data_IF_621207097206
#
_entry.id   IF_621207097206
#
_cell.length_a   1.000
_cell.length_b   1.000
_cell.length_c   1.000
_cell.angle_alpha   90.00
_cell.angle_beta   90.00
_cell.angle_gamma   90.00
#
_symmetry.space_group_name_H-M   'P 1'
#
loop_
_entity.id
_entity.type
_entity.pdbx_description
1 polymer ?
#
# COMPACT_ATOMS: atom_id res chain seq x y z
N UNK A 1 21.19 -13.18 -3.47
CA UNK A 1 21.80 -14.55 -3.78
C UNK A 1 20.66 -15.16 -4.03
N UNK A 2 20.34 -15.93 -4.88
CA UNK A 2 19.53 -17.10 -5.40
C UNK A 2 19.61 -18.24 -4.88
N UNK A 3 19.22 -18.94 -3.89
CA UNK A 3 19.17 -20.22 -3.55
C UNK A 3 19.02 -21.17 -4.26
N UNK A 4 20.03 -22.18 -4.50
CA UNK A 4 20.14 -23.37 -5.10
C UNK A 4 19.28 -24.18 -4.63
N UNK A 5 18.36 -25.24 -5.57
CA UNK A 5 17.39 -26.47 -4.12
C UNK A 5 17.91 -27.29 -5.38
N UNK A 6 17.69 -28.52 -5.02
CA UNK A 6 18.01 -29.66 -5.75
C UNK A 6 16.35 -30.26 -5.57
N UNK A 7 15.70 -31.07 -6.05
CA UNK A 7 14.47 -31.14 -6.19
C UNK A 7 14.74 -32.96 -6.06
N UNK A 8 13.78 -33.60 -5.43
CA UNK A 8 13.77 -35.05 -4.99
C UNK A 8 14.37 -36.02 -6.31
N UNK A 9 14.51 -34.99 -7.71
CA UNK A 9 14.78 -36.29 -8.95
C UNK A 9 16.19 -35.61 -9.77
N UNK A 10 16.95 -34.61 -8.58
CA UNK A 10 18.81 -34.31 -8.32
C UNK A 10 18.58 -33.51 -9.66
N UNK A 11 17.34 -32.67 -9.87
CA UNK A 11 17.21 -31.44 -10.74
C UNK A 11 17.12 -30.00 -10.04
N UNK A 12 18.35 -29.45 -10.53
CA UNK A 12 18.55 -27.65 -9.95
C UNK A 12 17.17 -27.00 -10.24
N UNK A 13 16.33 -26.50 -8.87
CA UNK A 13 15.24 -25.99 -9.46
C UNK A 13 15.93 -24.38 -8.50
N UNK A 14 15.48 -23.65 -9.23
CA UNK A 14 15.68 -22.52 -8.47
C UNK A 14 14.50 -22.09 -7.38
N UNK A 15 14.66 -21.63 -6.56
CA UNK A 15 14.28 -21.06 -5.36
C UNK A 15 13.34 -20.19 -5.86
N UNK A 16 11.86 -19.72 -5.59
CA UNK A 16 11.02 -18.99 -6.37
C UNK A 16 11.73 -17.96 -5.09
N UNK A 17 11.27 -16.46 -6.15
CA UNK A 17 11.53 -14.86 -5.47
C UNK A 17 10.20 -14.60 -4.93
N UNK A 18 10.91 -14.09 -4.08
CA UNK A 18 9.82 -14.13 -2.91
C UNK A 18 9.75 -12.56 -2.63
N UNK A 19 8.70 -12.06 -3.00
CA UNK A 19 7.88 -10.56 -3.31
C UNK A 19 7.14 -10.37 -1.87
N UNK A 20 7.44 -9.38 -0.91
CA UNK A 20 6.88 -9.00 -0.26
C UNK A 20 6.16 -7.60 -0.46
N UNK A 21 5.06 -7.33 0.41
CA UNK A 21 4.19 -6.39 -0.03
C UNK A 21 3.46 -5.67 1.62
N UNK A 22 4.08 -4.82 1.67
CA UNK A 22 3.67 -3.93 2.76
C UNK A 22 2.51 -2.82 2.52
N UNK A 23 1.84 -2.59 3.42
CA UNK A 23 1.03 -1.71 3.64
C UNK A 23 1.11 -0.01 3.56
N UNK A 24 0.16 0.79 4.09
CA UNK A 24 0.32 2.39 4.36
C UNK A 24 1.34 2.50 5.21
N UNK A 25 2.40 3.23 4.53
CA UNK A 25 3.88 3.45 5.75
C UNK A 25 3.97 5.21 5.90
N UNK A 26 3.94 5.55 7.13
CA UNK A 26 3.86 6.87 7.87
C UNK A 26 4.66 7.17 8.86
N UNK A 27 5.84 7.63 8.97
CA UNK A 27 6.87 7.77 9.74
C UNK A 27 7.58 9.04 10.32
N UNK A 28 6.00 9.68 10.72
CA UNK A 28 6.38 10.98 11.21
C UNK A 28 6.35 11.44 12.85
N UNK A 29 7.02 10.69 13.23
CA UNK A 29 7.42 10.32 15.11
C UNK A 29 9.03 10.08 14.64
N UNK A 30 9.78 10.34 15.47
CA UNK A 30 10.95 10.09 15.93
C UNK A 30 11.19 8.24 16.00
N UNK A 31 12.82 7.95 15.52
CA UNK A 31 13.12 6.76 15.77
C UNK A 31 12.41 6.06 15.15
N UNK A 32 12.48 6.11 14.05
CA UNK A 32 11.89 5.32 12.34
C UNK A 32 12.48 4.20 12.58
N UNK A 33 13.69 3.58 12.67
CA UNK A 33 14.16 2.17 13.01
C UNK A 33 13.66 1.42 14.15
N UNK A 34 13.44 1.88 15.20
CA UNK A 34 12.35 1.32 16.32
C UNK A 34 10.71 0.90 15.81
N UNK A 35 10.05 1.81 14.91
CA UNK A 35 8.71 1.19 14.24
C UNK A 35 8.93 0.62 13.09
N UNK A 36 9.99 0.62 12.74
CA UNK A 36 9.89 -0.35 11.10
C UNK A 36 10.49 -2.30 11.87
N UNK A 37 11.07 -2.18 13.31
CA UNK A 37 11.99 -3.09 13.61
C UNK A 37 10.94 -4.53 14.03
N UNK A 38 10.01 -3.97 14.23
CA UNK A 38 9.09 -5.70 14.09
C UNK A 38 8.69 -5.91 12.91
N UNK A 39 8.92 -5.52 11.86
CA UNK A 39 8.48 -6.21 10.76
C UNK A 39 10.21 -6.32 9.48
N UNK A 40 10.85 -5.64 10.04
CA UNK A 40 12.19 -5.66 9.34
C UNK A 40 12.49 -7.04 9.07
N UNK A 41 12.67 -8.36 9.93
CA UNK A 41 13.15 -9.50 9.18
C UNK A 41 12.66 -9.81 8.36
N UNK A 42 11.35 -9.72 8.28
CA UNK A 42 10.18 -10.66 7.19
C UNK A 42 11.03 -9.65 6.05
N UNK A 43 11.08 -8.53 6.01
CA UNK A 43 10.97 -7.25 4.71
C UNK A 43 12.54 -8.14 3.95
N UNK A 44 13.53 -8.07 5.14
CA UNK A 44 14.58 -8.68 5.19
C UNK A 44 15.08 -9.91 4.56
N UNK A 45 14.16 -10.73 4.25
CA UNK A 45 14.10 -12.01 4.11
C UNK A 45 13.20 -12.40 2.57
N UNK A 46 13.03 -11.42 2.01
CA UNK A 46 12.28 -11.20 0.82
C UNK A 46 13.23 -11.02 -0.19
N UNK A 47 13.19 -11.46 -1.15
CA UNK A 47 14.28 -10.78 -2.57
C UNK A 47 14.48 -9.57 -3.14
N UNK A 48 12.34 -9.15 -2.91
CA UNK A 48 11.89 -7.79 -3.30
C UNK A 48 10.92 -7.82 -2.21
N UNK A 49 10.87 -6.26 -1.49
CA UNK A 49 10.67 -5.61 -0.64
C UNK A 49 9.74 -4.13 -0.93
N UNK A 50 8.59 -4.29 -1.01
CA UNK A 50 7.55 -3.15 -1.78
C UNK A 50 6.37 -2.62 -1.04
N UNK A 51 6.71 -1.32 -0.21
CA UNK A 51 5.51 -0.39 0.67
C UNK A 51 4.72 0.38 0.02
N UNK A 52 3.59 1.36 0.41
CA UNK A 52 3.40 2.43 0.00
C UNK A 52 3.82 3.64 1.01
N UNK A 53 4.46 4.27 0.94
CA UNK A 53 4.71 5.75 1.25
C UNK A 53 3.56 6.88 1.04
N UNK A 54 2.63 6.99 2.11
CA UNK A 54 1.76 7.74 1.70
C UNK A 54 2.16 9.19 2.37
N UNK A 55 2.84 9.43 3.30
CA UNK A 55 2.75 11.35 3.48
C UNK A 55 4.35 12.03 2.60
N UNK A 56 4.95 13.06 1.94
CA UNK A 56 5.41 13.62 1.91
C UNK A 56 6.65 13.81 3.00
N UNK A 57 7.75 13.76 2.82
CA UNK A 57 9.08 13.76 3.62
C UNK A 57 10.15 14.84 2.91
N UNK A 58 9.61 16.01 3.94
CA UNK A 58 10.39 17.47 3.72
C UNK A 58 9.73 18.59 4.67
N UNK A 59 10.97 19.40 4.95
CA UNK A 59 11.31 20.53 5.72
C UNK A 59 10.79 21.99 5.08
N UNK A 60 10.35 21.52 3.70
CA UNK A 60 9.78 22.73 3.16
C UNK A 60 8.25 22.33 2.26
N UNK A 61 7.74 23.60 1.79
CA UNK A 61 6.35 23.63 1.27
C UNK A 61 5.53 24.16 1.96
N UNK A 62 4.02 24.43 1.35
CA UNK A 62 2.99 25.08 1.90
C UNK A 62 1.54 23.69 1.99
N UNK A 63 0.96 23.77 2.86
CA UNK A 63 -0.33 23.04 3.25
C UNK A 63 -1.13 22.84 2.11
N UNK A 64 -1.20 21.69 1.80
CA UNK A 64 -2.27 21.76 0.63
C UNK A 64 -3.50 21.75 0.79
N UNK A 65 -5.08 22.64 0.25
CA UNK A 65 -5.94 22.80 0.88
C UNK A 65 -6.86 21.56 -0.12
N UNK A 66 -7.79 20.75 0.17
CA UNK A 66 -8.66 19.71 0.19
C UNK A 66 -8.66 18.25 0.56
N UNK A 67 -8.08 18.30 1.70
CA UNK A 67 -7.78 17.08 2.35
C UNK A 67 -7.58 17.27 4.26
N UNK A 68 -7.23 16.34 5.03
CA UNK A 68 -6.80 16.62 6.11
C UNK A 68 -5.40 16.48 5.64
N UNK A 69 -4.95 17.67 6.07
CA UNK A 69 -3.18 17.54 5.11
C UNK A 69 -2.70 16.60 6.04
N UNK A 70 -1.38 16.19 5.74
CA UNK A 70 -0.24 15.34 6.87
C UNK A 70 0.50 16.06 7.01
N UNK A 71 1.10 16.10 8.26
CA UNK A 71 2.36 17.24 8.13
C UNK A 71 3.63 16.52 7.07
N UNK A 72 4.54 17.32 7.09
CA UNK A 72 5.75 16.80 6.37
C UNK A 72 6.57 15.90 7.50
N UNK A 73 6.92 14.91 7.01
CA UNK A 73 7.46 13.92 8.19
C UNK A 73 9.14 14.32 7.53
N UNK A 74 10.07 14.13 8.17
CA UNK A 74 11.95 13.87 8.10
C UNK A 74 12.00 13.49 7.61
N UNK A 75 12.96 13.88 6.34
CA UNK A 75 13.47 13.43 5.29
C UNK A 75 14.66 11.82 5.63
N UNK A 76 15.27 12.31 7.23
CA UNK A 76 16.39 11.27 7.27
C UNK A 76 15.31 9.73 7.85
N UNK A 77 13.77 10.18 8.16
CA UNK A 77 13.34 9.12 8.42
C UNK A 77 13.28 7.92 7.28
N UNK A 78 13.41 7.91 6.16
CA UNK A 78 13.42 7.49 4.70
C UNK A 78 14.51 6.60 4.85
N UNK A 79 15.87 6.71 6.16
CA UNK A 79 16.79 6.38 5.95
C UNK A 79 16.69 4.74 6.56
N UNK A 80 15.49 4.56 7.34
CA UNK A 80 14.89 3.03 8.37
C UNK A 80 14.30 2.50 6.76
N UNK A 81 13.90 2.84 6.16
CA UNK A 81 13.18 2.02 5.04
C UNK A 81 14.67 1.17 4.47
N UNK A 82 15.47 1.87 4.04
CA UNK A 82 16.52 1.22 3.48
C UNK A 82 17.23 0.46 4.03
N UNK A 83 17.23 0.67 5.51
CA UNK A 83 17.88 -0.09 6.40
C UNK A 83 17.41 -1.58 7.24
N UNK A 84 15.73 -1.40 6.87
CA UNK A 84 14.36 -2.60 6.63
C UNK A 84 14.83 -3.29 5.57
N UNK A 85 15.43 -3.23 4.84
CA UNK A 85 15.80 -3.67 3.36
C UNK A 85 14.21 -3.33 2.71
N UNK A 86 13.71 -2.35 2.34
CA UNK A 86 12.44 -1.81 0.90
C UNK A 86 13.43 -1.04 0.09
N UNK A 87 13.04 -2.29 -0.97
CA UNK A 87 13.54 -2.06 -2.71
C UNK A 87 12.73 -0.93 -3.05
N UNK A 88 11.94 -1.23 -3.20
CA UNK A 88 10.65 0.28 -3.72
C UNK A 88 9.53 0.65 -3.11
N UNK A 89 8.98 1.78 -3.58
CA UNK A 89 7.68 2.25 -2.67
C UNK A 89 6.65 2.89 -3.54
N UNK A 90 5.30 2.66 -3.79
CA UNK A 90 4.21 2.92 -4.17
C UNK A 90 4.38 4.72 -3.69
N UNK A 91 3.79 6.02 -4.13
CA UNK A 91 3.61 7.18 -3.96
C UNK A 91 2.35 8.06 -4.25
N UNK A 92 1.43 6.71 -5.21
CA UNK A 92 0.08 7.50 -5.64
C UNK A 92 -0.86 7.47 -4.00
N UNK A 93 -0.72 7.94 -3.20
CA UNK A 93 -1.69 8.31 -2.16
C UNK A 93 -2.46 9.93 -2.10
N UNK A 94 -2.98 10.10 -1.36
CA UNK A 94 -3.82 11.32 -1.07
C UNK A 94 -2.78 12.11 -0.19
N UNK A 95 -2.12 11.94 0.24
CA UNK A 95 -1.43 12.33 1.30
C UNK A 95 -0.09 13.30 0.45
N UNK A 96 0.65 12.17 -0.56
CA UNK A 96 2.35 12.13 -1.15
C UNK A 96 2.31 14.53 -1.60
N UNK A 97 1.02 14.74 -1.95
CA UNK A 97 1.09 15.74 -2.33
C UNK A 97 0.73 17.02 -1.54
N UNK A 98 0.77 16.99 0.03
CA UNK A 98 0.04 17.78 1.13
C UNK A 98 1.13 19.09 1.52
N UNK A 99 2.34 18.62 0.96
CA UNK A 99 3.45 19.97 1.26
C UNK A 99 3.93 20.16 -0.30
N UNK A 100 3.02 20.27 -1.39
CA UNK A 100 3.16 20.48 -2.61
C UNK A 100 3.94 20.16 -3.48
N UNK A 101 4.67 20.80 -4.37
CA UNK A 101 5.76 20.31 -4.92
C UNK A 101 7.03 19.71 -4.63
N UNK A 102 7.25 20.68 -3.57
CA UNK A 102 8.58 20.61 -2.62
C UNK A 102 8.51 19.45 -1.99
N UNK A 103 7.46 19.18 -1.47
CA UNK A 103 7.28 17.68 -0.49
C UNK A 103 7.37 16.42 -1.22
N UNK A 104 7.11 16.75 -2.47
CA UNK A 104 7.04 15.49 -3.80
C UNK A 104 8.55 15.38 -4.51
N UNK A 105 9.27 16.71 -4.71
CA UNK A 105 10.75 16.54 -4.76
C UNK A 105 11.74 15.97 -3.49
N UNK A 106 11.75 16.68 -2.79
CA UNK A 106 12.57 16.73 -1.54
C UNK A 106 11.97 14.61 -1.18
N UNK A 107 10.64 14.40 -1.28
CA UNK A 107 10.81 12.45 -1.20
C UNK A 107 11.09 12.19 -2.02
N UNK A 108 11.12 12.18 -3.24
CA UNK A 108 11.99 11.16 -5.00
C UNK A 108 13.23 11.66 -4.25
N UNK A 109 13.83 12.92 -4.46
CA UNK A 109 15.29 13.06 -3.95
C UNK A 109 16.15 12.10 -3.05
N UNK A 110 15.09 12.03 -2.26
CA UNK A 110 15.81 11.14 -0.93
C UNK A 110 15.76 9.81 -0.79
N UNK A 111 14.51 9.31 -1.62
CA UNK A 111 14.51 7.98 -2.23
C UNK A 111 15.55 7.38 -3.00
N UNK A 112 15.65 8.25 -4.19
CA UNK A 112 16.72 7.97 -4.93
C UNK A 112 18.31 8.18 -4.74
N UNK A 113 18.52 9.22 -3.48
CA UNK A 113 20.04 9.19 -2.94
C UNK A 113 19.73 7.87 -1.84
N UNK A 114 18.57 6.91 -1.52
CA UNK A 114 18.46 5.41 -0.97
C UNK A 114 18.85 4.24 -2.18
N UNK A 115 18.84 4.57 -2.87
CA UNK A 115 18.47 3.52 -4.09
C UNK A 115 17.29 2.64 -3.84
N UNK A 116 16.58 3.28 -3.30
CA UNK A 116 14.67 2.39 -3.39
C UNK A 116 14.51 3.48 -4.30
N UNK A 117 13.39 2.25 -5.29
CA UNK A 117 12.76 2.87 -6.50
C UNK A 117 11.71 3.24 -6.10
N UNK A 118 10.95 4.21 -6.77
CA UNK A 118 9.29 4.54 -6.21
C UNK A 118 8.63 4.77 -7.99
N UNK A 119 7.04 4.91 -8.15
CA UNK A 119 6.22 4.96 -8.78
C UNK A 119 5.24 5.77 -8.29
N UNK A 120 4.09 6.46 -9.03
CA UNK A 120 2.82 6.98 -8.37
C UNK A 120 3.21 8.78 -8.53
N UNK A 121 4.42 9.08 -8.41
CA UNK A 121 4.45 10.63 -7.99
C UNK A 121 5.28 11.15 -8.60
N UNK A 122 5.89 12.30 -8.81
CA UNK A 122 6.46 13.21 -10.06
C UNK A 122 6.34 14.59 -10.42
N UNK A 123 7.44 15.37 -10.82
CA UNK A 123 7.44 16.40 -11.26
C UNK A 123 6.19 16.88 -12.39
N UNK A 124 5.62 15.90 -13.24
CA UNK A 124 4.42 15.94 -14.21
C UNK A 124 3.59 14.53 -14.37
N UNK A 125 2.87 14.63 -14.54
CA UNK A 125 1.69 13.50 -15.37
C UNK A 125 2.69 12.20 -15.71
N UNK A 126 3.07 12.68 -16.93
CA UNK A 126 4.33 11.61 -17.25
C UNK A 126 5.41 10.46 -16.26
N UNK A 127 5.91 11.84 -15.53
CA UNK A 127 6.73 10.79 -14.59
C UNK A 127 5.93 10.33 -13.54
N UNK A 128 4.99 11.13 -12.58
CA UNK A 128 4.10 9.79 -11.91
C UNK A 128 3.61 9.03 -12.32
N UNK A 129 3.25 8.43 -13.85
CA UNK A 129 2.99 7.67 -14.19
C UNK A 129 4.02 6.65 -15.07
N UNK A 130 5.11 6.76 -14.61
CA UNK A 130 5.89 5.51 -15.21
C UNK A 130 6.71 4.83 -14.03
N UNK A 131 6.72 3.52 -14.50
CA UNK A 131 7.03 2.81 -13.86
C UNK A 131 8.45 2.62 -12.87
N UNK A 132 8.24 2.09 -12.07
CA UNK A 132 9.80 1.74 -11.45
C UNK A 132 9.66 0.14 -11.78
N UNK A 133 11.11 -0.15 -12.28
CA UNK A 133 11.54 -1.19 -12.53
C UNK A 133 12.58 -1.82 -11.89
N UNK A 134 12.63 -2.82 -11.62
CA UNK A 134 13.16 -3.73 -10.17
C UNK A 134 14.01 -4.93 -10.81
N UNK A 135 14.88 -5.13 -10.44
CA UNK A 135 15.65 -6.48 -11.52
C UNK A 135 16.36 -7.66 -9.87
N UNK A 136 15.62 -8.77 -10.03
CA UNK A 136 15.73 -9.49 -9.33
C UNK A 136 15.99 -11.07 -10.03
N UNK A 137 17.01 -11.93 -9.50
CA UNK A 137 17.48 -13.16 -10.15
C UNK A 137 17.27 -12.88 -11.64
N UNK A 138 17.99 -11.97 -12.06
CA UNK A 138 18.13 -12.47 -13.44
C UNK A 138 16.49 -11.61 -14.12
N UNK A 139 15.38 -11.40 -13.68
CA UNK A 139 14.43 -10.88 -14.03
C UNK A 139 13.75 -9.73 -13.62
N UNK A 140 12.72 -9.16 -14.48
CA UNK A 140 12.34 -7.38 -13.95
C UNK A 140 10.86 -7.86 -13.38
N UNK A 141 10.71 -6.66 -12.25
CA UNK A 141 9.13 -6.50 -11.54
C UNK A 141 9.16 -5.03 -11.84
N UNK A 142 8.32 -5.04 -12.84
CA UNK A 142 7.22 -3.12 -13.08
C UNK A 142 6.22 -2.73 -11.96
N UNK A 143 6.54 -1.55 -10.88
CA UNK A 143 5.95 -0.92 -10.26
C UNK A 143 4.92 -0.08 -10.51
N UNK A 144 3.68 0.33 -10.70
CA UNK A 144 2.64 1.23 -11.06
C UNK A 144 1.66 1.74 -10.03
N UNK A 145 1.38 2.45 -9.59
CA UNK A 145 1.04 3.32 -8.56
C UNK A 145 -0.30 4.48 -9.31
N UNK A 146 -1.09 4.18 -8.73
CA UNK A 146 -2.26 5.12 -8.71
C UNK A 146 -3.14 5.45 -7.69
N UNK A 147 -3.85 6.93 -7.69
CA UNK A 147 -4.50 7.29 -6.35
C UNK A 147 -6.07 7.21 -7.15
N UNK A 148 -7.13 6.31 -6.21
CA UNK A 148 -8.37 6.57 -6.82
C UNK A 148 -9.24 7.39 -5.97
N UNK A 149 -8.48 7.77 -5.13
CA UNK A 149 -9.45 8.62 -4.19
C UNK A 149 -9.18 9.93 -3.46
N UNK A 150 -8.39 10.76 -4.51
CA UNK A 150 -8.44 12.35 -4.40
C UNK A 150 -7.44 12.72 -3.25
N UNK A 151 -7.16 13.82 -3.22
CA UNK A 151 -8.23 14.81 -3.75
C UNK A 151 -7.74 15.29 -5.36
N UNK A 152 -8.38 16.18 -5.76
CA UNK A 152 -7.90 16.68 -7.34
C UNK A 152 -6.84 16.91 -7.31
N UNK A 153 -6.64 18.36 -6.40
CA UNK A 153 -5.57 19.05 -6.50
C UNK A 153 -4.12 18.39 -5.80
N UNK A 154 -4.01 16.87 -5.65
CA UNK A 154 -3.05 15.85 -5.14
C UNK A 154 -2.39 15.67 -6.93
N UNK A 155 -3.70 15.64 -7.82
CA UNK A 155 -2.64 15.17 -9.02
C UNK A 155 -2.45 15.52 -10.03
N UNK A 156 -0.94 15.01 -10.33
CA UNK A 156 -0.10 15.63 -11.03
C UNK A 156 -0.88 16.18 -12.24
N UNK A 157 -0.21 17.17 -13.33
CA UNK A 157 -0.72 17.76 -14.64
C UNK A 157 0.69 17.83 -15.49
N UNK A 158 0.68 18.06 -16.56
CA UNK A 158 1.68 18.38 -17.78
C UNK A 158 2.57 18.95 -17.01
N UNK A 159 2.28 19.85 -16.34
CA UNK A 159 3.36 21.28 -15.87
C UNK A 159 3.30 21.26 -14.30
N UNK A 160 2.64 20.65 -13.50
CA UNK A 160 2.55 20.66 -11.80
C UNK A 160 2.97 19.13 -11.71
N UNK A 161 3.53 19.05 -10.44
CA UNK A 161 3.88 18.03 -9.89
C UNK A 161 2.20 17.68 -8.88
N UNK A 162 2.46 16.01 -8.36
CA UNK A 162 1.77 14.84 -8.13
C UNK A 162 1.80 14.02 -8.26
N UNK A 163 0.67 13.23 -7.77
CA UNK A 163 0.64 11.95 -8.09
C UNK A 163 0.14 11.62 -9.47
N UNK A 164 0.16 10.48 -9.72
CA UNK A 164 -0.56 9.56 -10.46
C UNK A 164 -1.97 9.27 -10.17
N UNK A 165 -2.75 9.19 -10.92
CA UNK A 165 -4.73 8.94 -10.83
C UNK A 165 -5.84 8.03 -11.39
N UNK A 166 -6.35 7.44 -11.31
CA UNK A 166 -7.54 7.05 -12.00
C UNK A 166 -8.64 7.24 -11.70
N UNK A 167 -9.24 8.64 -12.53
CA UNK A 167 -10.35 9.28 -12.06
C UNK A 167 -11.34 8.43 -11.76
N UNK A 168 -12.49 8.53 -10.67
CA UNK A 168 -13.43 8.04 -10.95
C UNK A 168 -14.95 8.75 -10.80
N UNK A 169 -16.04 8.17 -11.06
CA UNK A 169 -16.75 8.96 -11.75
C UNK A 169 -17.90 9.22 -9.58
N UNK A 170 -18.35 10.54 -9.69
CA UNK A 170 -19.15 10.74 -8.28
C UNK A 170 -20.37 10.47 -8.33
N UNK A 171 -21.49 9.38 -7.46
CA UNK A 171 -22.76 9.73 -7.79
C UNK A 171 -23.58 10.99 -7.68
N UNK A 172 -22.90 11.88 -7.12
CA UNK A 172 -22.80 13.61 -6.83
C UNK A 172 -22.80 14.53 -7.52
N UNK A 173 -21.94 14.22 -8.42
CA UNK A 173 -20.97 15.54 -9.37
C UNK A 173 -19.75 15.88 -8.58
N UNK A 174 -19.53 15.97 -7.26
CA UNK A 174 -18.77 16.20 -6.55
C UNK A 174 -17.27 16.02 -6.92
N UNK A 175 -16.43 17.14 -6.78
CA UNK A 175 -14.81 16.43 -7.36
C UNK A 175 -14.42 15.17 -6.33
N UNK A 176 -13.44 14.32 -7.14
CA UNK A 176 -13.09 13.18 -6.56
C UNK A 176 -12.52 13.72 -5.30
N UNK A 177 -12.44 12.99 -3.94
CA UNK A 177 -11.98 13.21 -2.54
C UNK A 177 -12.11 12.54 -1.72
N UNK A 178 -11.26 11.82 -0.95
CA UNK A 178 -11.18 10.62 0.11
C UNK A 178 -12.75 10.55 0.57
N UNK A 179 -13.60 11.91 1.14
CA UNK A 179 -15.14 11.64 1.67
C UNK A 179 -15.77 11.67 0.57
N UNK A 180 -15.66 11.96 -1.15
CA UNK A 180 -16.93 11.64 -1.75
C UNK A 180 -17.41 10.29 -2.22
N UNK A 181 -18.55 10.33 -2.65
CA UNK A 181 -19.48 8.89 -2.96
C UNK A 181 -18.86 8.73 -4.53
N UNK A 182 -17.84 8.06 -4.18
CA UNK A 182 -17.03 6.94 -5.36
C UNK A 182 -18.02 6.03 -5.95
N UNK A 183 -17.90 5.89 -7.12
CA UNK A 183 -19.24 4.91 -7.90
C UNK A 183 -18.58 4.27 -8.73
N UNK A 184 -17.68 4.80 -9.75
CA UNK A 184 -17.34 3.80 -11.01
C UNK A 184 -15.90 4.12 -11.03
N UNK A 185 -14.61 3.92 -12.14
CA UNK A 185 -13.92 3.90 -12.88
C UNK A 185 -14.54 4.77 -14.19
N UNK A 186 -13.91 6.12 -14.54
CA UNK A 186 -13.99 6.57 -15.92
C UNK A 186 -13.39 5.75 -16.80
N UNK A 187 -14.17 6.17 -17.64
CA UNK A 187 -13.69 5.36 -18.96
C UNK A 187 -12.49 5.40 -19.83
N UNK A 188 -12.00 6.84 -19.66
CA UNK A 188 -10.70 7.18 -19.24
C UNK A 188 -9.39 6.73 -18.92
N UNK A 189 -10.15 6.84 -17.60
CA UNK A 189 -9.15 5.61 -16.36
C UNK A 189 -8.63 4.51 -16.65
N UNK A 190 -9.13 3.76 -17.43
CA UNK A 190 -9.65 2.35 -17.29
C UNK A 190 -8.71 2.21 -18.96
N UNK A 191 -8.71 3.11 -19.77
CA UNK A 191 -7.79 3.64 -20.97
C UNK A 191 -6.59 3.84 -20.89
N UNK A 192 -6.32 4.97 -19.70
CA UNK A 192 -5.22 4.60 -18.80
C UNK A 192 -4.20 3.50 -18.42
N UNK A 193 -4.78 2.95 -17.58
CA UNK A 193 -4.50 1.93 -16.87
C UNK A 193 -4.36 0.86 -18.05
N UNK A 194 -4.78 0.52 -19.44
CA UNK A 194 -4.31 -0.36 -20.06
C UNK A 194 -3.27 -0.28 -20.76
N UNK A 195 -3.38 1.17 -21.20
CA UNK A 195 -2.61 1.62 -21.88
C UNK A 195 -0.82 1.40 -20.58
N UNK A 196 -0.89 1.99 -19.78
CA UNK A 196 0.32 1.93 -19.03
C UNK A 196 0.98 0.28 -18.36
N UNK A 197 -0.31 -0.47 -18.23
CA UNK A 197 0.33 -1.89 -17.63
C UNK A 197 0.59 -2.56 -19.21
N UNK A 198 -0.07 -2.43 -20.09
CA UNK A 198 0.82 -2.74 -21.46
C UNK A 198 2.26 -2.06 -22.00
N UNK A 199 2.32 -0.84 -21.44
CA UNK A 199 3.76 -0.23 -21.84
C UNK A 199 4.74 -1.44 -20.79
N UNK A 200 4.28 -1.25 -19.64
CA UNK A 200 5.19 -1.77 -18.47
C UNK A 200 5.16 -3.30 -18.75
N UNK A 201 4.80 -4.27 -19.42
CA UNK A 201 4.64 -5.56 -19.48
C UNK A 201 5.57 -5.26 -20.99
N UNK A 202 6.32 -4.67 -21.25
CA UNK A 202 7.14 -4.50 -22.83
C UNK A 202 8.22 -4.71 -21.57
N UNK A 203 8.53 -3.83 -20.59
CA UNK A 203 9.72 -3.69 -19.76
C UNK A 203 10.10 -4.56 -18.88
N UNK A 204 9.04 -5.56 -18.12
CA UNK A 204 8.99 -6.46 -17.13
C UNK A 204 8.59 -7.79 -17.74
N UNK A 205 8.90 -8.59 -17.02
CA UNK A 205 8.27 -10.01 -16.73
C UNK A 205 6.95 -10.42 -15.77
N UNK A 206 7.34 -9.41 -14.83
CA UNK A 206 5.78 -9.44 -13.73
C UNK A 206 5.73 -7.92 -13.58
N UNK A 207 3.88 -7.46 -13.42
CA UNK A 207 3.47 -6.20 -13.31
C UNK A 207 2.81 -6.30 -12.03
N UNK A 208 3.49 -5.39 -11.08
CA UNK A 208 2.39 -5.01 -10.07
C UNK A 208 2.10 -3.77 -9.92
N UNK A 209 0.66 -3.52 -9.79
CA UNK A 209 -0.33 -2.40 -9.43
C UNK A 209 -0.71 -2.06 -8.65
N UNK A 210 -0.17 -0.50 -7.72
CA UNK A 210 -0.58 -0.59 -6.87
C UNK A 210 -1.85 0.71 -6.81
N UNK A 211 -3.05 0.48 -5.94
CA UNK A 211 -4.03 1.76 -6.06
C UNK A 211 -4.22 1.88 -4.52
N UNK A 212 -4.20 3.18 -4.55
CA UNK A 212 -4.45 3.97 -3.19
C UNK A 212 -6.14 3.72 -3.46
N UNK A 213 -7.35 3.18 -2.88
CA UNK A 213 -8.32 3.10 -2.76
C UNK A 213 -9.13 2.65 -1.76
N UNK A 214 -10.18 2.85 -2.04
CA UNK A 214 -11.01 1.92 -1.16
C UNK A 214 -11.92 3.17 0.66
N UNK A 215 -12.85 2.62 1.13
CA UNK A 215 -13.44 3.43 2.14
C UNK A 215 -12.30 3.38 3.35
N UNK A 216 -11.78 4.21 3.77
CA UNK A 216 -11.09 4.46 5.53
C UNK A 216 -11.87 3.79 6.60
N UNK A 217 -10.88 3.11 7.49
CA UNK A 217 -11.22 2.50 8.51
C UNK A 217 -12.53 1.85 8.54
N UNK A 218 -12.85 1.35 7.39
CA UNK A 218 -14.01 0.49 7.16
C UNK A 218 -13.74 -1.59 6.68
N UNK A 219 -13.40 -2.50 7.50
CA UNK A 219 -12.77 -3.25 7.38
C UNK A 219 -13.72 -4.29 6.22
N UNK A 220 -14.83 -4.90 6.28
CA UNK A 220 -15.58 -5.61 5.76
C UNK A 220 -16.57 -5.23 4.66
N UNK A 221 -16.39 -4.17 3.92
CA UNK A 221 -16.85 -3.57 2.65
C UNK A 221 -15.85 -3.11 1.62
N UNK A 222 -16.36 -3.37 0.39
CA UNK A 222 -15.34 -3.08 -0.71
C UNK A 222 -16.76 -2.19 -1.10
N UNK A 223 -15.94 -0.46 -1.90
CA UNK A 223 -16.81 0.04 -2.47
C UNK A 223 -17.09 -0.25 -3.72
N UNK A 224 -17.85 0.21 -3.88
CA UNK A 224 -18.76 -0.35 -6.18
C UNK A 224 -17.37 -0.38 -7.11
N UNK A 225 -16.45 0.22 -6.72
CA UNK A 225 -15.31 0.26 -8.10
C UNK A 225 -14.31 0.07 -7.60
N UNK A 226 -13.87 -0.78 -6.45
CA UNK A 226 -12.79 -1.34 -6.16
C UNK A 226 -12.18 -2.97 -6.77
N UNK A 227 -13.47 -3.91 -6.92
CA UNK A 227 -13.66 -5.04 -7.28
C UNK A 227 -13.24 -4.71 -9.24
N UNK A 228 -14.12 -3.92 -9.68
CA UNK A 228 -13.87 -3.45 -10.93
C UNK A 228 -12.71 -3.17 -11.50
N UNK A 229 -12.23 -2.11 -10.71
CA UNK A 229 -11.07 -1.70 -10.92
C UNK A 229 -9.40 -2.56 -10.91
N UNK A 230 -9.75 -3.33 -9.95
CA UNK A 230 -8.90 -4.41 -9.52
C UNK A 230 -8.75 -5.56 -10.81
N UNK A 231 -10.14 -5.77 -11.32
CA UNK A 231 -10.12 -6.87 -12.50
C UNK A 231 -9.38 -6.26 -13.77
N UNK A 232 -10.22 -4.86 -13.84
CA UNK A 232 -9.46 -4.53 -15.27
C UNK A 232 -8.30 -4.34 -15.08
N UNK A 233 -7.39 -3.81 -13.90
CA UNK A 233 -5.65 -4.61 -14.16
C UNK A 233 -5.25 -5.70 -14.01
N UNK A 234 -5.45 -6.23 -14.02
CA UNK A 234 -5.60 -7.89 -14.07
C UNK A 234 -5.55 -8.82 -15.85
N UNK A 235 -6.84 -7.69 -16.26
CA UNK A 235 -7.05 -7.70 -17.63
C UNK A 235 -6.42 -7.01 -18.92
N UNK A 236 -5.59 -6.02 -18.54
CA UNK A 236 -5.15 -5.18 -18.77
C UNK A 236 -3.53 -5.89 -18.97
N UNK A 237 -3.17 -6.82 -17.84
CA UNK A 237 -2.03 -7.56 -17.85
C UNK A 237 -1.72 -7.25 -16.54
N UNK A 238 -1.58 -6.61 -15.49
CA UNK A 238 -1.35 -7.09 -14.53
C UNK A 238 -0.99 -8.80 -14.05
N UNK A 239 -0.05 -8.73 -13.12
CA UNK A 239 -0.18 -10.23 -12.37
C UNK A 239 -0.25 -9.94 -10.75
N UNK A 240 0.38 -8.95 -10.45
CA UNK A 240 -0.43 -8.51 -8.71
C UNK A 240 -0.75 -7.09 -8.74
N UNK A 241 -2.25 -7.54 -7.99
CA UNK A 241 -2.95 -6.25 -7.18
C UNK A 241 -2.94 -5.84 -6.09
N UNK A 242 -2.28 -4.54 -5.42
CA UNK A 242 -2.09 -3.99 -4.28
C UNK A 242 -3.25 -3.01 -3.84
N UNK A 243 -4.12 -3.13 -2.74
CA UNK A 243 -4.23 -1.58 -2.13
C UNK A 243 -4.06 -1.06 -1.14
N UNK A 244 -4.38 0.17 -0.69
CA UNK A 244 -4.09 0.61 -0.01
C UNK A 244 -4.94 1.81 0.52
N UNK A 245 -4.69 2.99 1.35
CA UNK A 245 -5.67 3.52 1.83
C UNK A 245 -6.74 3.69 3.04
N UNK A 246 -7.35 2.37 2.97
CA UNK A 246 -8.26 1.68 3.86
C UNK A 246 -7.92 2.19 5.44
N UNK A 247 -6.50 2.16 5.89
CA UNK A 247 -5.87 2.37 7.24
C UNK A 247 -6.29 0.33 7.94
N UNK A 248 -7.24 -0.39 7.34
CA UNK A 248 -7.35 -1.63 7.77
C UNK A 248 -7.60 -2.40 6.29
N UNK A 249 -6.57 -3.79 6.87
CA UNK A 249 -6.66 -4.57 6.11
C UNK A 249 -8.12 -5.39 5.48
N UNK A 250 -8.19 -5.59 4.50
CA UNK A 250 -9.22 -5.76 3.48
C UNK A 250 -9.04 -7.24 2.79
N UNK A 251 -10.19 -7.71 2.33
CA UNK A 251 -9.80 -8.88 1.56
C UNK A 251 -9.11 -9.54 0.61
N UNK A 252 -9.08 -10.12 0.61
CA UNK A 252 -7.84 -11.21 -0.72
C UNK A 252 -8.53 -12.12 -1.49
N UNK A 253 -8.01 -12.12 -2.64
CA UNK A 253 -8.84 -12.57 -4.21
C UNK A 253 -8.18 -13.23 -4.97
N UNK A 254 -8.17 -14.64 -5.59
CA UNK A 254 -7.48 -14.91 -6.48
C UNK A 254 -8.12 -15.27 -7.74
N UNK A 255 -7.87 -14.14 -8.70
CA UNK A 255 -8.10 -13.49 -9.84
C UNK A 255 -7.81 -15.09 -11.00
N UNK A 256 -7.74 -15.68 -11.60
CA UNK A 256 -7.19 -16.63 -12.37
C UNK A 256 -5.75 -16.91 -12.00
N UNK A 257 -5.90 -17.25 -10.72
CA UNK A 257 -4.47 -17.39 -10.79
C UNK A 257 -3.59 -16.47 -9.90
N UNK A 258 -4.53 -15.16 -10.15
CA UNK A 258 -3.08 -13.96 -9.70
C UNK A 258 -4.05 -13.40 -8.70
N UNK A 259 -3.29 -12.43 -7.90
CA UNK A 259 -3.57 -11.87 -6.51
C UNK A 259 -4.05 -10.37 -6.41
N UNK A 260 -5.26 -10.19 -5.83
CA UNK A 260 -5.66 -9.48 -5.69
C UNK A 260 -5.94 -8.90 -4.04
N UNK A 261 -4.86 -8.06 -3.37
CA UNK A 261 -5.02 -8.22 -1.98
C UNK A 261 -5.83 -6.56 -1.93
N UNK A 262 -7.01 -6.97 -1.91
CA UNK A 262 -8.05 -5.43 -1.94
C UNK A 262 -7.55 -4.54 -0.87
N UNK A 263 -6.67 -4.52 -0.02
CA UNK A 263 -6.31 -3.82 1.19
C UNK A 263 -5.33 -4.05 2.17
N UNK A 264 -4.20 -3.69 2.18
CA UNK A 264 -2.76 -4.09 2.89
C UNK A 264 -3.26 -3.69 4.24
N UNK A 265 -3.84 -2.64 4.32
CA UNK A 265 -3.49 -1.82 5.60
C UNK A 265 -2.41 -1.41 5.87
N UNK A 266 -2.20 -1.03 7.66
CA UNK A 266 -0.99 -0.23 7.75
C UNK A 266 -0.19 -0.93 7.70
N UNK A 267 0.86 -0.90 7.05
CA UNK A 267 2.19 -1.39 7.27
C UNK A 267 3.28 -0.82 8.05
N UNK A 268 3.57 0.35 8.33
CA UNK A 268 3.66 0.97 9.78
C UNK A 268 3.37 2.25 9.39
N UNK A 269 2.10 2.52 10.33
CA UNK A 269 1.77 4.24 10.61
C UNK A 269 2.17 4.30 11.94
N UNK A 270 2.61 5.65 12.26
CA UNK A 270 2.52 5.64 13.32
C UNK A 270 2.86 7.44 12.82
N UNK A 271 1.65 8.23 13.60
CA UNK A 271 1.59 9.65 13.75
C UNK A 271 0.59 10.31 15.06
N UNK A 272 1.46 11.28 14.50
CA UNK A 272 0.08 11.94 15.65
C UNK A 272 -1.13 12.98 15.37
N UNK A 273 -0.82 13.05 13.91
CA UNK A 273 -1.39 13.79 13.16
C UNK A 273 -3.16 13.24 13.74
N UNK A 274 -3.25 12.45 13.94
CA UNK A 274 -4.81 11.71 14.45
C UNK A 274 -5.19 12.05 16.12
N UNK A 275 -4.28 12.17 16.70
CA UNK A 275 -3.99 12.16 17.88
C UNK A 275 -5.10 13.22 18.74
N UNK A 276 -5.95 12.56 19.79
CA UNK A 276 -5.86 13.84 20.95
C UNK A 276 -5.34 15.04 21.04
N UNK A 277 -5.91 15.99 21.13
CA UNK A 277 -4.89 17.63 21.64
C UNK A 277 -4.04 17.81 20.75
N UNK A 278 -4.78 17.79 18.94
CA UNK A 278 -4.31 18.42 18.19
C UNK A 278 -4.49 19.75 17.94
N UNK A 279 -3.70 19.98 17.73
CA UNK A 279 -3.39 22.13 17.61
C UNK A 279 -3.84 22.25 16.24
N UNK A 280 -3.82 21.71 15.31
CA UNK A 280 -4.43 22.04 14.08
C UNK A 280 -5.43 21.99 13.81
N UNK A 281 -5.92 23.26 13.45
CA UNK A 281 -8.05 22.86 13.27
C UNK A 281 -8.27 21.77 12.32
N UNK A 282 -7.53 21.48 11.62
CA UNK A 282 -8.33 20.73 10.27
C UNK A 282 -8.28 19.28 11.13
N UNK A 283 -7.18 19.12 11.27
CA UNK A 283 -7.05 17.82 12.24
C UNK A 283 -7.72 17.49 13.30
N UNK A 284 -7.86 18.60 14.33
CA UNK A 284 -8.87 18.51 15.48
C UNK A 284 -10.08 18.11 15.30
N UNK A 285 -10.71 19.12 13.95
CA UNK A 285 -12.25 18.85 13.24
C UNK A 285 -12.10 17.60 12.52
N UNK A 286 -11.26 17.22 12.23
CA UNK A 286 -11.32 15.73 11.72
C UNK A 286 -11.61 14.27 12.35
N UNK A 287 -10.91 14.40 13.69
CA UNK A 287 -10.64 14.01 14.78
C UNK A 287 -11.68 13.49 14.91
N UNK A 288 -13.18 14.64 15.76
CA UNK A 288 -14.39 15.17 15.74
C UNK A 288 -14.98 14.21 15.00
N UNK A 289 -15.02 14.71 14.01
CA UNK A 289 -15.96 14.27 12.23
C UNK A 289 -15.63 12.63 12.63
N UNK A 290 -14.36 12.33 12.32
CA UNK A 290 -14.26 10.53 12.29
C UNK A 290 -15.09 9.51 13.44
N UNK A 291 -15.12 10.58 14.55
CA UNK A 291 -16.11 9.44 15.68
C UNK A 291 -17.52 9.24 15.08
N UNK A 292 -18.01 10.37 14.38
CA UNK A 292 -19.27 10.34 13.75
C UNK A 292 -19.43 9.83 12.75
N UNK A 293 -18.24 9.86 11.70
CA UNK A 293 -18.49 9.11 10.12
C UNK A 293 -18.53 7.63 10.59
N UNK A 294 -17.50 6.91 11.37
CA UNK A 294 -17.00 5.89 11.30
C UNK A 294 -17.73 4.80 12.57
N UNK A 295 -18.01 5.74 13.34
CA UNK A 295 -19.41 4.99 14.54
C UNK A 295 -18.30 4.31 15.87
N UNK A 296 -17.23 4.71 15.92
CA UNK A 296 -15.96 3.94 16.73
C UNK A 296 -14.68 4.56 17.75
N UNK A 297 -14.84 4.72 18.48
CA UNK A 297 -13.59 5.06 19.99
C UNK A 297 -12.30 4.76 19.37
N UNK A 298 -11.45 5.80 19.40
CA UNK A 298 -9.65 4.83 18.95
C UNK A 298 -9.60 4.20 20.60
N UNK A 299 -9.19 3.45 20.19
CA UNK A 299 -8.41 3.12 22.11
C UNK A 299 -7.21 4.01 22.52
N UNK A 300 -7.70 4.34 23.66
CA UNK A 300 -6.29 5.54 24.57
C UNK A 300 -5.21 4.83 24.56
N UNK A 301 -4.88 3.22 24.14
CA UNK A 301 -3.39 2.93 24.13
C UNK A 301 -2.79 2.86 22.73
N UNK A 302 -3.33 3.07 22.13
CA UNK A 302 -2.90 3.95 20.73
C UNK A 302 -2.82 5.09 20.77
N UNK A 303 -1.99 5.71 21.09
CA UNK A 303 -1.46 6.85 21.00
C UNK A 303 -0.96 7.93 19.45
N UNK A 304 -0.69 6.71 18.44
CA UNK A 304 -0.12 6.57 17.24
C UNK A 304 -1.29 6.09 16.23
N UNK A 305 -1.28 4.82 16.20
CA UNK A 305 -1.66 3.97 15.33
C UNK A 305 -2.15 2.70 16.06
N UNK A 306 -3.29 1.89 15.56
CA UNK A 306 -3.76 2.25 14.78
C UNK A 306 -5.04 2.79 14.95
N UNK A 307 -5.89 3.67 13.78
CA UNK A 307 -7.12 4.45 14.05
C UNK A 307 -8.15 3.84 14.11
N UNK A 308 -8.16 2.63 13.61
CA UNK A 308 -9.61 1.58 14.36
C UNK A 308 -9.26 0.39 15.37
N UNK A 309 -9.88 0.17 16.09
CA UNK A 309 -9.66 -1.20 16.75
C UNK A 309 -9.45 -2.41 16.24
N UNK A 310 -10.05 -2.80 15.19
CA UNK A 310 -9.73 -3.95 14.18
C UNK A 310 -8.84 -3.66 13.54
N UNK A 311 -7.70 -2.53 13.48
CA UNK A 311 -6.31 -2.80 12.91
C UNK A 311 -5.50 -3.16 13.46
N UNK A 312 -5.43 -3.57 14.80
CA UNK A 312 -4.45 -4.14 15.27
C UNK A 312 -3.82 -5.11 14.22
N UNK A 313 -4.82 -5.87 13.61
CA UNK A 313 -4.82 -7.18 12.94
C UNK A 313 -4.22 -6.41 11.70
N UNK A 314 -3.27 -7.23 11.40
CA UNK A 314 -2.17 -6.40 10.05
C UNK A 314 -1.72 -7.62 9.64
N UNK A 315 -1.10 -7.50 8.69
CA UNK A 315 -0.73 -8.24 7.28
C UNK A 315 0.78 -7.37 6.43
N UNK A 316 1.74 -8.21 5.79
CA UNK A 316 2.31 -8.23 4.85
C UNK A 316 1.92 -9.31 4.10
N UNK A 317 1.81 -8.64 2.54
CA UNK A 317 1.61 -9.67 1.94
C UNK A 317 2.62 -10.09 1.13
N UNK A 318 2.61 -11.58 0.87
CA UNK A 318 4.06 -12.75 0.11
C UNK A 318 3.49 -13.11 -1.01
N UNK A 319 4.38 -12.94 -2.00
CA UNK A 319 4.03 -13.83 -3.36
C UNK A 319 5.11 -14.73 -4.04
N UNK A 320 5.07 -15.61 -3.57
CA UNK A 320 6.27 -16.43 -4.45
C UNK A 320 6.16 -16.76 -5.87
N UNK A 321 7.17 -16.13 -6.86
CA UNK A 321 7.04 -16.12 -8.24
C UNK A 321 7.73 -17.33 -8.62
N UNK A 322 7.79 -18.20 -9.13
CA UNK A 322 8.65 -19.48 -9.54
C UNK A 322 9.03 -19.26 -11.03
N UNK A 323 9.88 -20.31 -11.76
CA UNK A 323 10.43 -20.07 -12.86
C UNK A 323 9.56 -19.94 -14.19
N UNK A 324 8.37 -20.63 -14.00
CA UNK A 324 7.27 -21.26 -15.04
C UNK A 324 6.54 -20.24 -14.97
N UNK A 325 6.68 -18.95 -13.65
CA UNK A 325 5.82 -18.00 -13.94
C UNK A 325 4.28 -17.65 -13.34
N UNK A 326 4.63 -18.89 -12.46
CA UNK A 326 3.66 -19.65 -11.38
C UNK A 326 3.82 -18.09 -10.32
N UNK A 327 2.00 -17.78 -9.55
CA UNK A 327 2.07 -17.12 -8.12
C UNK A 327 1.27 -17.99 -7.11
N UNK A 328 2.39 -18.33 -6.44
CA UNK A 328 1.55 -18.82 -4.93
C UNK A 328 1.51 -17.40 -4.08
N UNK A 329 0.04 -17.04 -3.90
CA UNK A 329 0.23 -16.13 -2.80
C UNK A 329 -0.11 -16.32 -1.17
N UNK A 330 0.20 -15.44 -0.74
CA UNK A 330 0.31 -15.69 1.45
C UNK A 330 0.27 -14.53 2.03
N UNK A 331 0.38 -14.52 3.19
CA UNK A 331 0.49 -13.28 3.85
C UNK A 331 1.23 -13.80 4.84
N UNK A 332 2.24 -13.27 5.78
CA UNK A 332 2.64 -12.65 6.93
C UNK A 332 2.05 -12.18 7.94
N UNK A 333 1.46 -12.46 9.20
CA UNK A 333 0.53 -11.89 10.09
C UNK A 333 1.17 -10.61 10.55
N UNK A 334 0.70 -9.59 10.87
CA UNK A 334 1.44 -8.80 11.70
C UNK A 334 0.30 -8.47 12.81
N UNK A 335 0.90 -7.96 14.21
CA UNK A 335 -0.25 -7.56 14.83
C UNK A 335 0.94 -6.19 15.27
N UNK A 336 -0.14 -4.92 15.76
CA UNK A 336 0.13 -3.49 16.28
C UNK A 336 0.39 -3.62 17.47
N UNK A 337 1.45 -3.57 17.95
CA UNK A 337 1.39 -2.77 19.41
C UNK A 337 1.45 -1.71 20.08
N UNK A 338 0.45 -1.56 20.99
CA UNK A 338 0.71 -0.19 21.77
C UNK A 338 2.00 0.41 21.60
N UNK A 339 2.25 1.87 21.41
CA UNK A 339 1.17 2.92 21.01
C UNK A 339 0.83 2.86 19.13
N UNK A 340 1.59 1.96 18.73
CA UNK A 340 1.10 1.55 17.24
C UNK A 340 2.79 0.84 16.35
N UNK A 341 3.25 0.32 16.77
CA UNK A 341 4.33 -0.51 16.53
C UNK A 341 4.04 -2.02 15.82
N UNK A 342 3.84 -2.31 14.79
CA UNK A 342 3.47 -3.32 14.02
C UNK A 342 5.21 -4.53 14.43
N UNK A 343 4.82 -5.15 14.42
CA UNK A 343 5.47 -6.67 15.00
C UNK A 343 4.74 -7.89 14.46
N UNK A 344 6.18 -8.89 13.58
CA UNK A 344 5.74 -10.33 13.41
C UNK A 344 4.71 -10.89 14.06
N UNK A 345 3.32 -11.52 14.13
CA UNK A 345 2.59 -11.95 15.11
C UNK A 345 2.74 -13.62 14.71
N UNK A 346 2.71 -14.12 15.93
CA UNK A 346 3.33 -15.80 16.13
C UNK A 346 2.20 -16.23 16.80
N UNK A 347 2.69 -17.69 17.11
CA UNK A 347 1.53 -18.72 17.99
C UNK A 347 -0.22 -18.40 17.93
N UNK A 348 -0.56 -17.79 19.30
CA UNK A 348 -1.85 -17.53 18.71
C UNK A 348 -2.52 -16.18 18.49
N UNK A 349 -1.48 -15.18 18.32
CA UNK A 349 -1.65 -13.72 17.88
C UNK A 349 -1.67 -14.21 16.17
N UNK A 350 -1.06 -14.75 15.62
CA UNK A 350 -1.23 -15.23 14.18
C UNK A 350 -2.00 -16.00 13.86
N UNK A 351 -3.41 -16.62 15.21
CA UNK A 351 -4.13 -17.76 14.33
C UNK A 351 -5.25 -16.41 14.26
N UNK A 352 -5.54 -15.58 15.43
CA UNK A 352 -6.44 -14.22 15.30
C UNK A 352 -6.42 -13.59 14.43
N UNK A 353 -5.26 -13.20 13.99
CA UNK A 353 -4.82 -12.36 12.48
C UNK A 353 -5.21 -13.27 11.17
N UNK A 354 -5.22 -14.66 11.50
CA UNK A 354 -5.67 -15.67 10.21
C UNK A 354 -6.98 -15.32 10.08
N UNK A 355 -7.91 -16.02 11.42
CA UNK A 355 -9.32 -16.22 11.28
C UNK A 355 -9.95 -14.65 11.49
N UNK A 356 -9.36 -13.55 11.80
CA UNK A 356 -9.78 -12.41 11.35
C UNK A 356 -9.86 -12.23 9.52
N UNK A 357 -8.81 -12.78 9.13
CA UNK A 357 -8.69 -11.64 7.75
C UNK A 357 -9.91 -13.10 6.63
N UNK A 358 -9.73 -14.60 7.12
CA UNK A 358 -10.80 -15.25 6.63
C UNK A 358 -12.56 -14.43 6.68
N UNK A 359 -12.02 -14.24 7.92
CA UNK A 359 -13.57 -13.23 8.01
C UNK A 359 -13.86 -12.25 7.51
N UNK A 360 -13.00 -11.33 7.27
CA UNK A 360 -13.28 -9.87 6.34
C UNK A 360 -13.48 -10.02 5.20
N UNK A 361 -12.45 -11.37 4.91
CA UNK A 361 -12.84 -11.48 3.30
C UNK A 361 -14.13 -11.76 2.55
N UNK A 362 -14.57 -12.67 3.51
CA UNK A 362 -15.86 -13.31 3.26
C UNK A 362 -16.78 -12.19 3.44
N UNK A 363 -16.89 -11.74 4.74
CA UNK A 363 -17.57 -10.61 5.05
C UNK A 363 -17.86 -9.50 4.22
N UNK A 364 -16.92 -8.88 3.04
CA UNK A 364 -16.66 -8.34 2.06
C UNK A 364 -17.21 -8.61 1.24
N UNK A 365 -17.95 -9.81 0.48
CA UNK A 365 -18.69 -10.21 -0.43
C UNK A 365 -17.50 -10.81 -1.41
N UNK A 366 -16.49 -11.11 -1.14
CA UNK A 366 -15.53 -11.87 -1.85
C UNK A 366 -15.15 -13.48 -1.63
N UNK A 367 -15.29 -14.11 -2.58
CA UNK A 367 -14.74 -15.47 -2.68
C UNK A 367 -14.09 -15.98 -1.40
N UNK A 368 -14.42 -17.21 -0.50
CA UNK A 368 -13.66 -17.55 0.71
C UNK A 368 -12.39 -17.81 0.37
N UNK A 369 -12.43 -17.18 1.42
CA UNK A 369 -10.88 -18.10 1.21
C UNK A 369 -9.99 -19.05 2.50
N UNK A 370 -8.98 -19.58 2.29
CA UNK A 370 -8.65 -20.26 3.28
C UNK A 370 -7.22 -20.28 3.30
N UNK A 371 -6.81 -19.85 4.82
CA UNK A 371 -5.03 -19.19 5.06
C UNK A 371 -4.77 -20.48 5.85
N UNK A 372 -3.60 -21.48 5.37
CA UNK A 372 -2.60 -22.39 6.00
C UNK A 372 -1.43 -22.47 5.94
N UNK A 373 -0.99 -22.60 7.44
CA UNK A 373 0.25 -22.13 7.64
C UNK A 373 1.22 -22.96 6.91
N UNK A 374 2.38 -22.36 6.24
CA UNK A 374 3.18 -22.92 5.79
C UNK A 374 4.73 -22.07 6.22
N UNK A 375 5.74 -22.57 6.80
CA UNK A 375 7.09 -22.03 7.14
C UNK A 375 6.77 -20.45 7.69
N UNK A 376 6.86 -19.32 6.78
CA UNK A 376 7.23 -17.84 7.35
C UNK A 376 5.85 -17.33 6.94
N UNK A 377 5.05 -18.01 6.02
CA UNK A 377 3.96 -17.21 5.84
C UNK A 377 2.57 -18.21 5.73
N UNK A 378 0.97 -17.88 5.57
CA UNK A 378 -0.21 -18.23 5.44
C UNK A 378 -0.38 -18.27 4.23
N UNK A 379 -0.52 -19.34 3.16
CA UNK A 379 -1.24 -19.76 1.92
C UNK A 379 -2.09 -19.35 1.83
N UNK A 380 -2.79 -18.81 0.66
CA UNK A 380 -4.11 -18.75 0.28
C UNK A 380 -4.47 -20.01 -0.16
N UNK A 381 -5.41 -20.36 -0.18
CA UNK A 381 -6.21 -21.52 -1.10
C UNK A 381 -7.36 -21.16 -1.26
#
# INVERSE_FOLDING_TARGET
MVREMIDDRGVQVQSPISILLAGDIVLDVEDADHWLSGIAPAVLAADVAIGHLEVPHTRRGSELAGDVPAPGAEPAHLDALARSGFDAVSLAGNHIADRGPEGIEDTIARLDALGIAHAGAGATLELARRPAVLQVGGRKIALLSYNCVGPEAAWATRNRAGCAYLKLVTSDGSPVSPTAPLLAPHTEALQVLHSDISAARKLADLVIVALHKGIVHTPARLADYEQPIAHAALEAGADIVVGHHAHIVRGIEIVRGKPVFHGLGNGCVVTRALSPGQDHPARAAWVERRKRLFGFEPDPAYTLAPFHPEAVNAMLGRVLWDDAGGLEAGVVPVHVEPPGRPVLATGTVAGRVKDYLERITAAGGLPPLKLTPRSDMLVVQ
#
